data_IF_995521523215
#
_entry.id   IF_995521523215
#
_cell.length_a   1.000
_cell.length_b   1.000
_cell.length_c   1.000
_cell.angle_alpha   90.00
_cell.angle_beta   90.00
_cell.angle_gamma   90.00
#
_symmetry.space_group_name_H-M   'P 1'
#
loop_
_entity.id
_entity.type
_entity.pdbx_description
1 polymer ?
#
# COMPACT_ATOMS: atom_id res chain seq x y z
N UNK A 1 -12.07 -5.37 16.79
CA UNK A 1 -11.21 -5.30 16.57
C UNK A 1 -10.47 -6.49 16.63
N UNK A 2 -10.44 -7.72 17.43
CA UNK A 2 -10.07 -9.38 17.30
C UNK A 2 -10.08 -10.02 16.10
N UNK A 3 -11.63 -10.14 15.68
CA UNK A 3 -12.26 -10.47 14.32
C UNK A 3 -11.61 -10.28 12.75
N UNK A 4 -11.08 -9.12 13.11
CA UNK A 4 -10.89 -8.39 11.61
C UNK A 4 -9.59 -8.49 11.18
N UNK A 5 -8.91 -8.93 12.24
CA UNK A 5 -7.41 -8.72 12.34
C UNK A 5 -7.09 -10.21 12.34
N UNK A 6 -7.77 -10.95 12.71
CA UNK A 6 -7.66 -12.62 12.53
C UNK A 6 -8.01 -13.42 11.10
N UNK A 7 -9.20 -12.41 10.49
CA UNK A 7 -9.33 -12.44 8.95
C UNK A 7 -8.70 -12.23 8.23
N UNK A 8 -7.87 -10.83 8.20
CA UNK A 8 -6.65 -10.59 7.58
C UNK A 8 -5.33 -10.91 7.32
N UNK A 9 -4.95 -12.30 8.86
CA UNK A 9 -4.23 -12.96 9.12
C UNK A 9 -4.22 -14.34 8.27
N UNK A 10 -5.63 -14.71 8.41
CA UNK A 10 -5.97 -16.26 7.51
C UNK A 10 -6.03 -15.76 6.20
N UNK A 11 -6.76 -14.36 5.58
CA UNK A 11 -6.10 -14.47 4.02
C UNK A 11 -4.56 -14.10 3.74
N UNK A 12 -3.91 -13.85 4.46
CA UNK A 12 -2.35 -14.25 4.43
C UNK A 12 -2.36 -15.50 4.32
N UNK A 13 -2.23 -16.25 5.41
CA UNK A 13 -2.60 -17.74 5.36
C UNK A 13 -2.40 -18.37 4.11
N UNK A 14 -4.08 -18.03 3.73
CA UNK A 14 -4.45 -18.94 2.45
C UNK A 14 -3.04 -18.58 1.39
N UNK A 15 -3.03 -16.88 1.47
CA UNK A 15 -2.39 -16.71 -0.13
C UNK A 15 -0.94 -17.67 0.10
N UNK A 16 -0.06 -17.78 1.60
CA UNK A 16 1.27 -18.79 1.36
C UNK A 16 0.77 -19.93 1.10
N UNK A 17 -0.32 -20.40 1.04
CA UNK A 17 -0.85 -21.70 0.80
C UNK A 17 -0.76 -21.98 -0.52
N UNK A 18 -1.62 -20.75 -1.57
CA UNK A 18 -1.79 -20.76 -2.89
C UNK A 18 -0.77 -20.73 -3.73
N UNK A 19 0.64 -19.44 -2.89
CA UNK A 19 1.59 -19.68 -3.45
C UNK A 19 2.63 -21.05 -3.44
N UNK A 20 2.19 -22.08 -3.04
CA UNK A 20 2.66 -22.89 -2.34
C UNK A 20 2.22 -24.37 -3.84
N UNK A 21 1.23 -23.80 -3.83
CA UNK A 21 0.25 -24.54 -5.10
C UNK A 21 0.14 -24.04 -6.14
N UNK A 22 0.61 -23.37 -6.74
CA UNK A 22 0.68 -22.55 -8.13
C UNK A 22 0.05 -21.53 -8.60
N UNK A 23 -0.54 -21.08 -7.87
CA UNK A 23 -1.47 -19.84 -7.47
C UNK A 23 -2.91 -20.51 -7.84
N UNK A 24 -2.82 -21.79 -7.85
CA UNK A 24 -4.51 -22.29 -7.35
C UNK A 24 -4.63 -22.97 -6.48
N UNK A 25 -6.12 -22.41 -6.04
CA UNK A 25 -6.84 -23.06 -5.04
C UNK A 25 -8.51 -23.45 -5.52
N UNK A 26 -9.25 -24.42 -4.74
CA UNK A 26 -10.51 -24.43 -5.35
C UNK A 26 -11.05 -23.80 -4.24
N UNK A 27 -12.59 -23.35 -4.41
CA UNK A 27 -13.32 -22.64 -3.47
C UNK A 27 -14.15 -23.35 -2.00
N UNK A 28 -14.15 -25.10 -2.35
CA UNK A 28 -13.95 -25.76 -1.46
C UNK A 28 -12.87 -25.83 -0.23
N UNK A 29 -11.64 -25.39 -0.97
CA UNK A 29 -10.42 -25.54 -0.02
C UNK A 29 -10.67 -24.30 0.77
N UNK A 30 -10.86 -23.15 -0.05
CA UNK A 30 -11.32 -21.58 0.69
C UNK A 30 -12.11 -22.29 1.85
N UNK A 31 -13.16 -22.20 1.11
CA UNK A 31 -14.13 -22.72 2.60
C UNK A 31 -14.10 -23.39 3.65
N UNK A 32 -13.07 -24.83 3.72
CA UNK A 32 -12.89 -25.29 4.47
C UNK A 32 -11.54 -24.65 5.59
N UNK A 33 -10.75 -23.71 4.65
CA UNK A 33 -9.54 -22.89 5.60
C UNK A 33 -10.06 -21.91 6.67
N UNK A 34 -11.54 -21.21 6.01
CA UNK A 34 -12.37 -20.53 6.86
C UNK A 34 -13.41 -21.11 7.47
N UNK A 35 -13.28 -22.21 7.51
CA UNK A 35 -14.67 -23.11 8.63
C UNK A 35 -14.82 -22.74 10.03
N UNK A 36 -13.96 -22.22 10.33
CA UNK A 36 -13.82 -22.01 11.73
C UNK A 36 -14.39 -20.57 11.79
N UNK A 37 -14.79 -19.66 10.70
CA UNK A 37 -15.58 -18.41 10.64
C UNK A 37 -17.28 -18.63 9.90
N UNK A 38 -17.93 -18.16 10.73
CA UNK A 38 -19.43 -17.71 10.46
C UNK A 38 -19.41 -17.21 9.03
N UNK A 39 -19.19 -17.81 7.52
CA UNK A 39 -19.30 -17.47 6.42
C UNK A 39 -20.21 -17.82 5.70
N UNK A 40 -21.62 -17.59 4.84
CA UNK A 40 -22.17 -17.46 4.37
C UNK A 40 -21.87 -17.45 2.75
N UNK A 41 -22.61 -17.59 1.85
CA UNK A 41 -22.04 -17.90 0.55
C UNK A 41 -21.67 -16.88 0.10
N UNK A 42 -22.50 -15.26 0.71
CA UNK A 42 -22.09 -14.19 -0.28
C UNK A 42 -20.22 -13.93 0.09
N UNK A 43 -20.27 -13.81 1.27
CA UNK A 43 -18.82 -14.03 2.48
C UNK A 43 -18.02 -14.42 1.60
N UNK A 44 -18.43 -15.73 1.08
CA UNK A 44 -17.45 -16.46 0.54
C UNK A 44 -17.23 -16.21 -0.35
N UNK A 45 -18.14 -15.82 -1.56
CA UNK A 45 -17.72 -14.90 -3.20
C UNK A 45 -16.87 -13.98 -2.71
N UNK A 46 -16.97 -13.35 -1.65
CA UNK A 46 -16.57 -11.53 -1.24
C UNK A 46 -14.95 -12.43 -1.52
N UNK A 47 -14.44 -13.00 -0.74
CA UNK A 47 -13.15 -13.82 -0.15
C UNK A 47 -12.56 -14.43 -1.99
N UNK A 48 -13.03 -15.31 -2.27
CA UNK A 48 -13.16 -15.77 -3.43
C UNK A 48 -12.34 -14.78 -4.67
N UNK A 49 -13.36 -13.73 -4.46
CA UNK A 49 -13.29 -12.29 -6.16
C UNK A 49 -11.76 -11.45 -5.32
N UNK A 50 -11.66 -11.49 -4.15
CA UNK A 50 -10.59 -11.08 -3.23
C UNK A 50 -9.37 -11.45 -3.89
N UNK A 51 -9.17 -13.12 -3.52
CA UNK A 51 -7.81 -13.20 -4.06
C UNK A 51 -7.51 -13.82 -4.92
N UNK A 52 -9.01 -13.56 -6.09
CA UNK A 52 -9.02 -13.45 -7.82
C UNK A 52 -8.51 -12.67 -7.56
N UNK A 53 -8.46 -11.24 -7.66
CA UNK A 53 -7.80 -10.00 -7.69
C UNK A 53 -6.66 -9.61 -7.02
N UNK A 54 -6.09 -10.99 -6.49
CA UNK A 54 -4.69 -11.07 -6.23
C UNK A 54 -3.95 -12.64 -7.06
N UNK A 55 -3.98 -12.61 -8.37
CA UNK A 55 -3.66 -13.12 -9.47
C UNK A 55 -3.76 -14.64 -9.00
N UNK A 56 -4.55 -14.92 -7.85
CA UNK A 56 -4.97 -16.61 -7.32
C UNK A 56 -5.98 -17.17 -8.28
N UNK A 57 -5.52 -18.45 -8.95
CA UNK A 57 -6.69 -18.81 -9.79
C UNK A 57 -7.72 -19.69 -9.15
N UNK A 58 -9.18 -19.47 -8.83
CA UNK A 58 -9.81 -20.60 -7.96
C UNK A 58 -10.56 -20.85 -8.97
N UNK A 59 -10.73 -22.05 -8.92
CA UNK A 59 -11.35 -23.14 -9.29
C UNK A 59 -12.89 -23.39 -8.97
N UNK A 60 -13.97 -22.98 -9.53
CA UNK A 60 -15.68 -23.11 -9.28
C UNK A 60 -15.96 -21.78 -8.98
N UNK A 61 -15.21 -20.50 -9.43
CA UNK A 61 -15.91 -19.23 -9.80
C UNK A 61 -17.09 -19.10 -10.53
N UNK A 62 -18.20 -19.24 -10.29
CA UNK A 62 -18.97 -18.52 -11.37
C UNK A 62 -19.57 -17.44 -12.75
N UNK A 63 -19.22 -18.04 -13.57
CA UNK A 63 -18.55 -17.68 -14.84
C UNK A 63 -19.26 -15.72 -14.79
N UNK A 64 -19.58 -15.38 -13.90
CA UNK A 64 -20.28 -13.69 -14.31
C UNK A 64 -19.21 -12.66 -13.74
N UNK A 65 -17.94 -13.04 -14.01
CA UNK A 65 -16.56 -12.11 -13.56
C UNK A 65 -15.44 -11.97 -15.09
N UNK A 66 -16.32 -12.40 -16.29
CA UNK A 66 -15.02 -12.64 -17.30
C UNK A 66 -15.94 -11.91 -18.61
N UNK A 67 -15.28 -10.37 -18.43
CA UNK A 67 -15.72 -9.23 -19.79
C UNK A 67 -16.79 -8.82 -19.21
N UNK A 68 -16.81 -7.67 -19.01
CA UNK A 68 -16.19 -6.22 -19.41
C UNK A 68 -14.56 -5.37 -19.13
N UNK A 69 -14.32 -4.57 -20.27
CA UNK A 69 -13.13 -3.71 -19.58
C UNK A 69 -13.65 -1.83 -19.53
N UNK A 70 -13.11 -1.40 -18.85
CA UNK A 70 -12.73 0.03 -19.17
C UNK A 70 -13.52 1.07 -19.92
N UNK A 71 -14.56 1.36 -19.61
CA UNK A 71 -14.77 2.98 -20.22
C UNK A 71 -16.38 3.72 -19.48
N UNK A 72 -16.43 4.26 -17.81
CA UNK A 72 -16.81 5.41 -17.50
C UNK A 72 -16.37 5.56 -15.94
N UNK A 73 -15.38 5.13 -15.79
CA UNK A 73 -15.01 5.95 -14.22
C UNK A 73 -16.10 7.42 -13.39
N UNK A 74 -17.09 7.46 -13.88
CA UNK A 74 -17.83 8.22 -13.00
C UNK A 74 -19.09 7.95 -13.09
N UNK A 75 -19.60 6.95 -13.79
CA UNK A 75 -20.96 6.81 -13.70
C UNK A 75 -21.69 5.46 -13.65
N UNK A 76 -21.47 4.58 -13.12
CA UNK A 76 -21.96 3.55 -12.56
C UNK A 76 -20.94 2.36 -11.72
N UNK A 77 -21.67 2.41 -10.09
CA UNK A 77 -22.08 0.90 -9.65
C UNK A 77 -21.09 0.34 -9.44
N UNK A 78 -20.13 0.60 -8.03
CA UNK A 78 -19.55 -0.20 -7.31
C UNK A 78 -19.92 0.18 -5.41
N UNK A 79 -20.77 1.11 -5.58
CA UNK A 79 -21.70 1.58 -4.38
C UNK A 79 -22.17 0.14 -3.05
N UNK A 80 -21.34 0.61 -2.12
CA UNK A 80 -21.81 -0.67 -0.62
C UNK A 80 -23.19 -0.76 -1.00
N UNK A 81 -24.28 -1.65 -1.17
CA UNK A 81 -25.26 -1.73 -1.57
C UNK A 81 -25.98 -0.86 -0.77
N UNK A 82 -26.69 0.10 -1.36
CA UNK A 82 -27.41 1.16 -0.40
C UNK A 82 -27.94 0.69 1.21
N UNK A 83 -28.80 -0.22 0.87
CA UNK A 83 -29.36 -0.62 2.34
C UNK A 83 -28.08 -0.86 3.23
N UNK A 84 -26.93 -1.24 3.08
CA UNK A 84 -25.38 -1.11 3.99
C UNK A 84 -25.31 0.00 4.38
N UNK A 85 -25.18 1.28 3.41
CA UNK A 85 -25.01 2.31 3.91
C UNK A 85 -25.94 3.32 4.73
N UNK A 86 -27.18 2.97 4.34
CA UNK A 86 -28.25 3.40 5.20
C UNK A 86 -28.34 2.51 6.81
N UNK A 87 -28.16 1.34 6.53
CA UNK A 87 -27.94 0.31 7.85
C UNK A 87 -27.12 1.39 8.96
N UNK A 88 -25.40 1.57 8.50
CA UNK A 88 -24.77 2.06 8.97
C UNK A 88 -24.77 3.71 9.61
N UNK A 89 -25.75 4.01 8.55
CA UNK A 89 -26.02 5.78 9.01
C UNK A 89 -27.08 5.50 9.98
N UNK A 90 -28.12 4.68 10.40
CA UNK A 90 -28.72 4.25 10.96
C UNK A 90 -28.32 3.81 12.35
N UNK A 91 -27.48 3.78 12.31
CA UNK A 91 -26.61 3.41 13.75
C UNK A 91 -26.83 1.74 14.00
N UNK A 92 -27.10 0.83 12.96
CA UNK A 92 -27.16 -0.67 12.98
C UNK A 92 -25.72 -1.05 13.69
N UNK A 93 -25.57 -1.64 14.75
CA UNK A 93 -24.22 -2.23 15.36
C UNK A 93 -23.02 -3.04 14.31
N UNK A 94 -24.09 -4.06 13.13
CA UNK A 94 -23.03 -4.76 12.79
C UNK A 94 -22.69 -3.88 11.36
N UNK A 95 -23.01 -2.75 10.69
CA UNK A 95 -23.44 -2.44 9.63
C UNK A 95 -22.42 -1.65 9.33
N UNK A 96 -21.15 -1.04 10.21
CA UNK A 96 -20.22 -0.44 9.94
C UNK A 96 -19.12 -1.47 9.65
N UNK A 97 -19.03 -3.01 9.79
CA UNK A 97 -18.36 -3.73 9.24
C UNK A 97 -18.27 -4.46 8.14
N UNK A 98 -20.14 -4.44 8.08
CA UNK A 98 -20.56 -5.15 6.60
C UNK A 98 -19.81 -3.96 5.41
N UNK A 99 -20.45 -2.97 5.65
CA UNK A 99 -19.91 -1.72 4.75
C UNK A 99 -18.53 -2.10 4.58
N UNK A 100 -17.77 -1.77 5.46
CA UNK A 100 -16.16 -2.15 5.23
C UNK A 100 -15.97 -3.35 4.18
N UNK A 101 -16.40 -4.53 4.91
CA UNK A 101 -16.25 -5.78 3.72
C UNK A 101 -16.99 -5.48 2.66
N UNK A 102 -18.09 -4.96 2.26
CA UNK A 102 -18.84 -5.08 0.97
C UNK A 102 -17.45 -4.29 -0.57
N UNK A 103 -16.81 -3.53 0.09
CA UNK A 103 -15.59 -2.34 -0.23
C UNK A 103 -14.35 -2.95 -0.24
N UNK A 104 -14.09 -4.16 0.50
CA UNK A 104 -12.57 -4.84 -0.17
C UNK A 104 -12.74 -5.56 -1.67
N UNK A 105 -12.73 -6.13 -2.34
CA UNK A 105 -13.18 -6.17 -3.90
C UNK A 105 -12.89 -4.57 -4.39
N UNK A 106 -13.78 -3.91 -4.29
CA UNK A 106 -13.27 -3.00 -4.84
C UNK A 106 -12.08 -2.03 -4.74
N UNK A 107 -11.60 -1.86 -3.37
CA UNK A 107 -10.18 -1.48 -2.99
C UNK A 107 -9.03 -2.20 -4.32
N UNK A 108 -9.49 -3.55 -4.18
CA UNK A 108 -8.30 -4.42 -4.89
C UNK A 108 -8.82 -4.11 -6.07
N UNK A 109 -9.50 -3.94 -6.53
CA UNK A 109 -9.59 -3.12 -7.78
C UNK A 109 -8.99 -1.64 -8.34
N UNK A 110 -9.57 -0.71 -7.43
CA UNK A 110 -8.71 0.64 -7.63
C UNK A 110 -7.42 0.43 -7.66
N UNK A 111 -6.17 -0.29 -6.88
CA UNK A 111 -5.39 -1.10 -6.91
C UNK A 111 -4.99 -1.41 -7.79
N UNK A 112 -5.68 -2.38 -8.77
CA UNK A 112 -5.26 -2.69 -9.89
C UNK A 112 -4.86 -1.66 -11.13
N UNK A 113 -5.55 -0.74 -11.01
CA UNK A 113 -4.66 0.47 -11.73
C UNK A 113 -3.73 0.99 -11.68
N UNK A 114 -2.96 0.80 -10.63
CA UNK A 114 -1.76 1.09 -10.32
C UNK A 114 -0.78 0.23 -10.70
N UNK A 115 -1.16 -0.72 -11.13
CA UNK A 115 0.01 -1.99 -11.87
C UNK A 115 0.98 -1.61 -12.97
N UNK A 116 0.68 -0.26 -13.34
CA UNK A 116 1.40 0.17 -14.45
C UNK A 116 2.23 1.27 -13.85
N UNK A 117 2.83 1.88 -12.52
CA UNK A 117 2.64 3.12 -12.34
C UNK A 117 4.46 2.66 -11.63
N UNK A 118 5.72 3.18 -12.13
CA UNK A 118 7.08 3.26 -11.62
C UNK A 118 7.29 3.10 -10.65
N UNK A 119 6.59 3.12 -9.52
CA UNK A 119 7.01 2.83 -8.29
C UNK A 119 7.19 0.89 -7.87
N UNK A 120 6.04 0.71 -8.43
CA UNK A 120 5.80 -0.84 -8.58
C UNK A 120 6.61 -1.37 -9.36
N UNK A 121 6.29 -1.01 -10.82
CA UNK A 121 7.34 -1.85 -11.87
C UNK A 121 8.64 -2.27 -11.45
N UNK A 122 9.30 -1.17 -10.44
CA UNK A 122 10.63 -1.14 -9.79
C UNK A 122 10.85 -1.85 -8.66
N UNK A 123 9.48 -2.43 -8.26
CA UNK A 123 9.28 -3.27 -7.06
C UNK A 123 9.59 -2.28 -5.78
N UNK A 124 9.69 -1.05 -5.60
CA UNK A 124 9.58 0.12 -4.77
C UNK A 124 8.32 0.19 -3.86
N UNK A 125 7.34 -0.58 -4.06
CA UNK A 125 6.23 -0.73 -3.63
C UNK A 125 5.47 -1.55 -4.31
N UNK A 126 4.88 -2.67 -3.51
CA UNK A 126 4.17 -3.75 -3.62
C UNK A 126 2.51 -3.57 -4.08
N UNK A 127 2.02 -4.18 -4.36
CA UNK A 127 0.83 -4.25 -4.90
C UNK A 127 -0.31 -4.34 -3.73
N UNK A 128 0.26 -5.60 -2.46
CA UNK A 128 -0.49 -6.04 -1.72
C UNK A 128 -0.15 -4.38 -0.39
N UNK A 129 0.82 -3.67 -0.05
CA UNK A 129 1.25 -2.71 0.29
C UNK A 129 -0.09 -1.51 0.04
N UNK A 130 -0.64 -1.27 -1.55
CA UNK A 130 -0.96 -0.20 -2.03
C UNK A 130 -2.84 -0.85 -1.47
N UNK A 131 -3.37 -1.92 -1.36
CA UNK A 131 -4.38 -2.76 -1.05
C UNK A 131 -4.68 -2.50 0.76
N UNK A 132 -3.49 -2.90 1.18
CA UNK A 132 -3.50 -2.41 2.92
C UNK A 132 -3.90 -0.95 2.83
N UNK A 133 -2.77 -0.03 2.06
CA UNK A 133 -3.06 1.26 2.68
C UNK A 133 -4.66 1.64 2.33
N UNK A 134 -5.03 1.00 0.68
CA UNK A 134 -6.26 1.59 0.56
C UNK A 134 -7.49 1.12 1.26
N UNK A 135 -7.18 -0.09 1.73
CA UNK A 135 -7.90 -0.29 3.01
C UNK A 135 -8.28 0.40 4.15
N UNK A 136 -6.62 0.86 4.64
CA UNK A 136 -7.06 1.88 5.74
C UNK A 136 -7.57 2.78 5.32
N UNK A 137 -7.24 3.51 3.96
CA UNK A 137 -8.22 4.57 3.60
C UNK A 137 -9.52 4.73 3.57
N UNK A 138 -10.33 3.34 3.44
CA UNK A 138 -11.64 2.85 3.58
C UNK A 138 -12.18 3.20 4.90
N UNK A 139 -11.73 2.40 5.81
CA UNK A 139 -11.61 2.54 7.10
C UNK A 139 -11.73 3.98 8.05
N UNK A 140 -10.42 4.69 7.19
CA UNK A 140 -10.57 6.12 7.26
C UNK A 140 -12.03 6.87 7.12
N UNK A 141 -12.35 6.69 5.86
CA UNK A 141 -13.23 7.29 4.89
C UNK A 141 -15.11 7.13 5.55
N UNK A 142 -14.94 5.51 6.61
CA UNK A 142 -16.33 5.34 7.07
C UNK A 142 -16.27 5.78 8.56
N UNK A 143 -14.54 6.07 9.42
CA UNK A 143 -14.56 6.90 10.59
C UNK A 143 -15.12 7.88 10.30
N UNK A 144 -14.57 8.93 9.02
CA UNK A 144 -15.13 10.33 8.71
C UNK A 144 -16.67 10.43 9.10
N UNK A 145 -17.11 9.51 8.05
CA UNK A 145 -18.94 9.55 8.30
C UNK A 145 -19.50 9.07 9.76
N UNK A 146 -18.75 8.13 10.28
CA UNK A 146 -19.22 7.68 11.92
C UNK A 146 -19.44 9.12 12.81
N UNK A 147 -18.50 9.78 12.45
CA UNK A 147 -18.48 11.20 13.73
C UNK A 147 -19.57 12.09 13.49
N UNK A 148 -20.34 12.19 12.78
CA UNK A 148 -21.28 13.02 12.46
C UNK A 148 -22.27 12.29 11.01
N UNK A 149 -23.06 11.19 11.76
CA UNK A 149 -23.87 10.28 10.64
C UNK A 149 -24.88 11.51 10.17
N UNK A 150 -25.76 12.41 10.89
CA UNK A 150 -26.56 13.03 10.58
C UNK A 150 -26.60 14.22 9.74
N UNK A 151 -25.22 14.84 9.39
CA UNK A 151 -25.34 15.54 8.12
C UNK A 151 -25.14 14.70 7.07
N UNK A 152 -25.02 13.23 6.68
CA UNK A 152 -25.45 12.45 5.33
C UNK A 152 -27.21 12.18 5.03
N UNK A 153 -27.72 12.57 6.06
CA UNK A 153 -29.33 12.54 6.45
C UNK A 153 -29.61 13.58 5.31
N UNK A 154 -30.12 13.14 4.29
CA UNK A 154 -31.30 14.46 3.42
C UNK A 154 -32.39 14.95 4.13
N UNK A 155 -32.87 16.28 4.04
CA UNK A 155 -33.86 16.50 4.71
C UNK A 155 -35.03 15.75 4.74
N UNK A 156 -35.28 14.97 3.44
CA UNK A 156 -36.35 13.62 3.05
C UNK A 156 -36.06 12.76 4.06
N UNK A 157 -35.05 12.43 4.81
CA UNK A 157 -34.80 11.56 5.84
C UNK A 157 -33.81 10.14 5.41
N UNK A 158 -33.86 10.27 3.74
CA UNK A 158 -32.93 9.37 3.23
C UNK A 158 -31.55 9.63 3.21
N UNK A 159 -30.60 8.66 3.31
CA UNK A 159 -28.93 8.85 3.14
C UNK A 159 -28.60 10.05 1.71
N UNK A 160 -27.80 10.60 1.81
CA UNK A 160 -27.09 11.20 0.79
C UNK A 160 -25.54 9.83 0.25
N UNK A 161 -26.55 8.93 -0.24
CA UNK A 161 -25.24 7.87 -0.82
C UNK A 161 -24.40 8.30 -2.14
N UNK A 162 -24.65 9.61 -2.51
CA UNK A 162 -23.35 9.97 -3.65
C UNK A 162 -22.07 10.81 -1.89
N UNK A 163 -22.92 11.42 -1.77
CA UNK A 163 -21.56 12.42 -0.25
C UNK A 163 -20.91 11.58 0.35
N UNK A 164 -21.84 10.03 0.89
CA UNK A 164 -21.27 8.62 1.02
C UNK A 164 -20.03 7.96 0.86
N UNK A 165 -20.78 7.68 -0.65
CA UNK A 165 -19.55 6.91 -1.18
C UNK A 165 -18.48 7.40 -2.08
N UNK A 166 -18.71 9.24 -2.26
CA UNK A 166 -17.70 10.32 -2.34
C UNK A 166 -16.67 10.20 -1.45
N UNK A 167 -16.66 10.77 -0.18
CA UNK A 167 -16.20 10.54 1.38
C UNK A 167 -15.28 9.09 0.93
N UNK A 168 -15.94 8.03 0.70
CA UNK A 168 -15.08 6.21 1.03
C UNK A 168 -14.18 6.25 0.10
N UNK A 169 -14.47 6.94 -1.50
CA UNK A 169 -13.72 6.64 -2.54
C UNK A 169 -12.39 7.60 -2.48
N UNK A 170 -12.74 8.67 -1.96
CA UNK A 170 -11.93 9.79 -1.83
C UNK A 170 -10.68 9.61 -0.80
N UNK A 171 -11.24 9.02 0.29
CA UNK A 171 -10.01 8.94 1.08
C UNK A 171 -9.12 7.09 0.74
N UNK A 172 -9.76 6.45 -0.47
CA UNK A 172 -8.89 5.17 -0.67
C UNK A 172 -7.95 5.97 -1.82
N UNK A 173 -8.65 6.59 -1.89
CA UNK A 173 -7.66 7.35 -3.37
C UNK A 173 -6.46 7.70 -2.94
N UNK A 174 -6.94 8.72 -1.57
CA UNK A 174 -5.80 9.22 -1.00
C UNK A 174 -4.98 8.49 -0.27
N UNK A 175 -5.25 7.38 0.23
CA UNK A 175 -4.38 6.22 1.40
C UNK A 175 -3.50 6.03 0.20
N UNK A 176 -3.92 5.45 -1.18
CA UNK A 176 -3.02 4.89 -2.15
C UNK A 176 -2.21 5.22 -2.48
N UNK A 177 -2.80 6.95 -2.99
CA UNK A 177 -1.32 7.49 -3.83
C UNK A 177 -0.38 8.34 -2.63
N UNK A 178 -0.91 8.36 -1.39
CA UNK A 178 0.04 8.80 -0.66
C UNK A 178 0.87 8.55 0.07
N UNK A 179 0.95 6.84 -0.41
CA UNK A 179 1.78 5.95 -0.02
C UNK A 179 2.62 5.12 -1.17
N UNK A 180 2.52 5.43 -2.27
CA UNK A 180 3.25 5.14 -3.80
C UNK A 180 4.31 6.55 -3.45
N UNK A 181 3.50 8.00 -3.50
CA UNK A 181 4.59 8.76 -3.63
C UNK A 181 5.20 8.99 -2.33
N UNK A 182 5.11 8.75 -1.09
CA UNK A 182 6.07 8.82 -0.04
C UNK A 182 7.13 7.73 -0.37
N UNK A 183 6.79 6.12 -0.95
CA UNK A 183 7.60 5.36 -0.83
C UNK A 183 8.56 5.74 -2.22
N UNK A 184 8.13 6.40 -3.47
CA UNK A 184 8.97 6.93 -4.55
C UNK A 184 9.61 8.42 -4.02
N UNK A 185 9.38 8.85 -3.06
CA UNK A 185 10.36 10.13 -2.63
C UNK A 185 11.46 9.74 -1.69
N UNK A 186 11.20 8.55 -0.35
CA UNK A 186 12.42 7.68 0.36
C UNK A 186 13.19 7.16 -0.73
N UNK A 187 12.89 6.42 -2.13
CA UNK A 187 13.58 6.08 -2.94
C UNK A 187 14.68 6.64 -3.84
N UNK A 188 13.89 7.84 -3.57
CA UNK A 188 14.65 8.78 -4.78
C UNK A 188 15.85 9.55 -3.67
N UNK A 189 15.71 9.51 -2.76
CA UNK A 189 16.70 10.34 -1.64
C UNK A 189 17.04 9.42 -1.22
N UNK A 190 17.15 7.98 -1.35
CA UNK A 190 18.06 6.98 -1.16
C UNK A 190 19.51 7.14 -2.21
N UNK A 191 18.72 7.36 -3.24
CA UNK A 191 19.42 7.15 -4.46
C UNK A 191 20.34 8.57 -4.51
N UNK A 192 19.95 9.72 -4.24
CA UNK A 192 20.79 11.02 -4.28
C UNK A 192 21.39 10.95 -3.08
N UNK A 193 21.64 10.40 -1.83
CA UNK A 193 22.27 10.14 -0.90
C UNK A 193 23.66 9.12 -1.58
N UNK A 194 23.25 7.98 -2.15
CA UNK A 194 24.31 7.24 -2.70
C UNK A 194 25.18 8.11 -3.71
N UNK A 195 24.73 8.26 -4.44
CA UNK A 195 25.37 9.52 -5.68
C UNK A 195 26.26 10.08 -5.24
N UNK A 196 25.99 10.89 -3.47
CA UNK A 196 26.94 11.96 -3.04
C UNK A 196 28.03 11.25 -2.17
N UNK A 197 27.55 10.07 -2.09
CA UNK A 197 28.73 9.17 -1.02
C UNK A 197 29.71 8.42 -2.11
N UNK A 198 29.45 7.99 -3.31
CA UNK A 198 30.53 7.66 -4.36
C UNK A 198 31.02 8.80 -4.77
N UNK A 199 30.40 9.92 -5.06
CA UNK A 199 31.11 11.32 -5.24
C UNK A 199 32.09 11.75 -4.28
N UNK A 200 31.74 11.63 -3.26
CA UNK A 200 32.56 11.79 -1.90
C UNK A 200 33.85 10.78 -1.92
N UNK A 201 33.67 9.49 -2.10
CA UNK A 201 34.54 8.27 -2.55
C UNK A 201 35.61 9.08 -3.61
N UNK A 202 35.36 8.99 -4.57
CA UNK A 202 36.10 9.40 -5.84
C UNK A 202 36.57 10.17 -5.56
N UNK A 203 36.48 11.64 -5.01
CA UNK A 203 36.97 12.51 -4.42
C UNK A 203 38.23 13.08 -3.78
N UNK A 204 37.68 11.86 -2.72
CA UNK A 204 38.59 11.46 -1.55
C UNK A 204 39.62 10.94 -1.98
N UNK A 205 39.51 9.50 -3.18
CA UNK A 205 40.82 8.75 -3.38
C UNK A 205 41.47 10.13 -4.30
N UNK A 206 40.70 10.23 -5.30
CA UNK A 206 41.83 12.02 -6.27
C UNK A 206 42.81 12.77 -5.00
N UNK A 207 41.91 13.42 -4.91
CA UNK A 207 42.82 14.15 -3.71
C UNK A 207 43.85 13.28 -2.82
N UNK A 208 43.39 12.08 -2.17
CA UNK A 208 44.62 11.23 -1.59
C UNK A 208 46.01 11.22 -2.60
N UNK A 209 45.29 10.49 -3.53
CA UNK A 209 46.61 10.34 -4.30
C UNK A 209 47.63 12.20 -4.70
N UNK A 210 46.51 12.91 -5.25
CA UNK A 210 47.41 14.49 -5.51
C UNK A 210 48.31 14.96 -4.46
N UNK A 211 47.88 14.79 -3.29
CA UNK A 211 48.23 14.98 -1.90
C UNK A 211 48.88 14.47 -1.47
N UNK A 212 49.24 13.05 -1.12
CA UNK A 212 50.10 11.74 -0.41
C UNK A 212 49.38 11.48 0.93
N UNK A 213 48.58 12.11 0.86
CA UNK A 213 47.52 11.94 2.05
C UNK A 213 45.63 12.44 2.31
N UNK A 214 45.09 11.78 3.67
CA UNK A 214 43.92 12.04 2.72
C UNK A 214 42.98 13.32 2.97
N UNK A 215 42.41 14.08 1.93
CA UNK A 215 42.23 15.16 2.49
C UNK A 215 41.34 15.71 4.01
N UNK A 216 41.01 16.79 3.96
CA UNK A 216 40.38 17.42 5.11
C UNK A 216 38.94 17.45 4.78
N UNK A 217 37.65 17.66 5.37
CA UNK A 217 36.02 17.80 5.34
C UNK A 217 36.19 19.06 4.27
N UNK A 218 36.88 19.71 4.48
CA UNK A 218 36.79 21.08 4.06
C UNK A 218 37.56 21.12 2.87
N UNK A 219 38.27 20.29 2.07
CA UNK A 219 39.46 19.78 1.16
C UNK A 219 38.34 19.11 0.34
N UNK A 220 37.25 18.09 0.70
CA UNK A 220 36.32 17.80 0.00
C UNK A 220 35.16 18.49 0.06
N UNK A 221 34.75 19.36 0.56
CA UNK A 221 33.95 20.28 0.57
C UNK A 221 34.23 21.36 -0.27
N UNK A 222 35.66 21.77 -0.67
CA UNK A 222 36.05 22.72 -1.92
C UNK A 222 35.58 21.89 -2.99
N UNK A 223 36.56 20.62 -3.13
CA UNK A 223 36.73 20.12 -4.43
C UNK A 223 34.97 19.22 -4.89
N UNK A 224 33.93 19.03 -4.25
CA UNK A 224 32.90 18.02 -4.61
C UNK A 224 31.91 19.23 -4.66
N UNK A 225 31.65 20.48 -4.32
CA UNK A 225 31.06 21.20 -3.74
C UNK A 225 29.83 21.09 -2.75
N UNK A 226 30.00 19.79 -2.27
CA UNK A 226 29.20 19.31 -1.26
C UNK A 226 29.39 20.34 0.15
N UNK A 227 28.29 20.77 0.93
CA UNK A 227 28.91 21.42 2.15
C UNK A 227 29.64 20.33 3.36
N UNK A 228 30.11 20.93 4.10
CA UNK A 228 31.00 20.45 5.28
C UNK A 228 29.82 19.41 6.28
N UNK A 229 28.81 20.49 6.44
CA UNK A 229 27.39 20.04 7.32
C UNK A 229 26.97 18.75 6.30
N UNK A 230 26.50 18.80 5.42
CA UNK A 230 25.77 18.34 4.51
C UNK A 230 26.88 16.41 4.38
N UNK A 231 28.31 16.86 4.30
CA UNK A 231 29.06 15.68 4.38
C UNK A 231 29.14 14.87 5.47
N UNK A 232 28.75 16.27 6.97
CA UNK A 232 28.69 14.93 8.14
C UNK A 232 27.46 14.32 8.23
N UNK A 233 26.83 14.91 7.76
CA UNK A 233 25.24 14.26 7.77
C UNK A 233 25.38 13.04 6.97
N UNK A 234 25.69 12.34 5.76
CA UNK A 234 25.58 12.05 4.95
C UNK A 234 26.68 11.09 5.77
N UNK A 235 27.85 10.94 6.06
CA UNK A 235 28.73 10.36 7.44
C UNK A 235 28.09 9.83 8.92
N UNK A 236 27.54 10.23 8.77
CA UNK A 236 26.76 9.74 10.44
C UNK A 236 25.25 9.14 9.72
N UNK A 237 24.80 9.14 8.61
CA UNK A 237 23.78 8.42 8.15
C UNK A 237 24.60 6.91 7.53
N UNK A 238 25.27 6.77 7.16
CA UNK A 238 25.95 5.58 6.90
C UNK A 238 27.09 4.86 7.56
N UNK A 239 27.08 4.02 7.60
CA UNK A 239 28.50 3.11 8.34
C UNK A 239 29.38 2.45 7.13
N UNK A 240 29.07 2.70 6.02
CA UNK A 240 29.98 2.47 4.88
C UNK A 240 30.19 3.90 4.23
N UNK A 241 29.97 4.86 4.35
CA UNK A 241 30.40 5.81 4.73
C UNK A 241 31.51 6.57 5.15
N UNK A 242 31.15 5.93 6.21
CA UNK A 242 32.73 5.68 8.11
C UNK A 242 33.44 5.08 7.46
N UNK A 243 33.51 4.20 6.87
CA UNK A 243 34.52 3.10 6.35
C UNK A 243 35.33 3.41 5.03
N UNK A 244 34.53 4.19 4.20
CA UNK A 244 35.05 4.57 2.66
C UNK A 244 36.07 6.16 3.51
N UNK A 245 36.08 6.62 4.34
CA UNK A 245 37.16 7.71 5.18
C UNK A 245 37.43 6.99 6.12
N UNK A 246 37.19 6.20 6.36
CA UNK A 246 38.29 5.35 7.87
C UNK A 246 39.45 4.58 6.99
N UNK A 247 39.80 4.68 6.03
CA UNK A 247 41.56 3.83 5.95
C UNK A 247 42.18 4.14 6.56
N UNK A 248 42.43 3.69 7.49
CA UNK A 248 43.34 4.01 8.82
C UNK A 248 43.57 2.44 9.32
N UNK A 249 44.41 2.28 8.73
CA UNK A 249 45.46 1.19 9.46
C UNK A 249 45.11 -0.51 9.32
N UNK A 250 45.80 -0.71 8.16
CA UNK A 250 46.65 -2.13 7.95
C UNK A 250 48.22 -2.32 7.27
N UNK A 251 48.46 -1.13 7.56
CA UNK A 251 49.92 -1.06 7.11
C UNK A 251 51.10 0.03 7.71
N UNK A 252 51.02 -0.05 9.45
CA UNK A 252 52.54 0.43 9.84
C UNK A 252 52.43 -0.79 11.29
#
# INVERSE_FOLDING_TARGET
MEEQEQFLEILGEIRAIAASQDNKLTRKEIKQYLSHMELNDVKLDAVCRYLAAMDINIDGMPESGRQDKYENLQAAGSGAPDNLIKDFLMGEASARNRLAESKLSYVAELASGYKKREAVKKQIISMEEIIAEGNAGLLMGISVIEQDKAQYIKNNGEPDYETVNGIINMEIINAMESMIDMASEDKDWENAVLAKVNLLHEAARYLAEEYGRMPSEEELSAYTKVSAEEINNIMNLSNDAKKVLSFKKQYL
#
